data_IF_275688575428
#
_entry.id   IF_275688575428
#
_cell.length_a   1.000
_cell.length_b   1.000
_cell.length_c   1.000
_cell.angle_alpha   90.00
_cell.angle_beta   90.00
_cell.angle_gamma   90.00
#
_symmetry.space_group_name_H-M   'P 1'
#
loop_
_entity.id
_entity.type
_entity.pdbx_description
1 polymer ?
#
# COMPACT_ATOMS: atom_id res chain seq x y z
N UNK A 1 -44.07 -10.53 -21.81
CA UNK A 1 -42.87 -11.01 -22.39
C UNK A 1 -41.47 -10.42 -21.98
N UNK A 2 -41.19 -11.42 -20.48
CA UNK A 2 -40.62 -10.96 -19.60
C UNK A 2 -38.80 -11.38 -19.58
N UNK A 3 -37.87 -10.71 -19.89
CA UNK A 3 -36.81 -11.30 -19.93
C UNK A 3 -36.33 -11.12 -18.86
N UNK A 4 -35.80 -12.73 -18.86
CA UNK A 4 -35.05 -13.29 -17.35
C UNK A 4 -33.78 -12.29 -17.52
N UNK A 5 -32.86 -11.94 -16.60
CA UNK A 5 -31.82 -11.07 -16.58
C UNK A 5 -31.23 -12.14 -16.05
N UNK A 6 -30.36 -13.28 -16.61
CA UNK A 6 -29.41 -14.42 -16.23
C UNK A 6 -28.81 -13.51 -14.86
N UNK A 7 -28.91 -13.28 -13.77
CA UNK A 7 -28.18 -13.25 -12.73
C UNK A 7 -27.72 -13.79 -12.27
N UNK A 8 -26.05 -14.44 -12.83
CA UNK A 8 -25.20 -15.51 -12.25
C UNK A 8 -24.77 -15.01 -10.59
N UNK A 9 -24.81 -16.07 -9.88
CA UNK A 9 -24.77 -16.40 -7.94
C UNK A 9 -23.39 -15.19 -8.15
N UNK A 10 -23.36 -14.20 -7.01
CA UNK A 10 -22.56 -13.74 -6.59
C UNK A 10 -20.64 -13.91 -6.30
N UNK A 11 -19.87 -13.91 -6.95
CA UNK A 11 -19.14 -14.38 -7.49
C UNK A 11 -18.19 -14.51 -5.68
N UNK A 12 -17.43 -15.05 -5.14
CA UNK A 12 -16.88 -15.21 -3.63
C UNK A 12 -16.02 -13.73 -4.20
N UNK A 13 -15.91 -13.25 -3.06
CA UNK A 13 -15.05 -11.69 -2.89
C UNK A 13 -13.24 -12.54 -3.03
N UNK A 14 -12.42 -12.31 -3.70
CA UNK A 14 -11.24 -12.45 -3.98
C UNK A 14 -10.30 -11.98 -2.78
N UNK A 15 -9.51 -12.15 -2.86
CA UNK A 15 -8.58 -11.75 -1.27
C UNK A 15 -7.63 -10.53 -1.97
N UNK A 16 -7.80 -9.93 -3.12
CA UNK A 16 -7.13 -8.52 -3.71
C UNK A 16 -8.06 -7.50 -3.69
N UNK A 17 -9.63 -8.63 -3.98
CA UNK A 17 -10.62 -7.50 -3.74
C UNK A 17 -11.06 -6.81 -2.01
N UNK A 18 -10.78 -7.83 -1.57
CA UNK A 18 -10.99 -7.59 0.39
C UNK A 18 -9.42 -6.59 0.79
N UNK A 19 -8.77 -6.81 0.22
CA UNK A 19 -7.33 -6.06 0.70
C UNK A 19 -7.33 -4.67 0.07
N UNK A 20 -8.22 -4.67 -1.20
CA UNK A 20 -8.73 -3.20 -1.60
C UNK A 20 -9.48 -2.36 -1.03
N UNK A 21 -10.36 -3.26 -0.14
CA UNK A 21 -11.73 -2.45 0.78
C UNK A 21 -11.16 -1.72 1.96
N UNK A 22 -9.75 -3.22 2.77
CA UNK A 22 -9.49 -2.71 3.84
C UNK A 22 -8.28 -1.25 3.72
N UNK A 23 -7.73 -1.30 2.57
CA UNK A 23 -7.37 0.25 2.44
C UNK A 23 -8.14 1.36 2.00
N UNK A 24 -8.92 1.01 1.40
CA UNK A 24 -9.91 2.07 1.29
C UNK A 24 -10.82 2.36 2.36
N UNK A 25 -11.48 1.46 3.09
CA UNK A 25 -11.95 1.86 4.77
C UNK A 25 -10.84 2.73 5.53
N UNK A 26 -9.23 2.71 5.40
CA UNK A 26 -8.24 2.59 6.06
C UNK A 26 -7.90 4.54 5.33
N UNK A 27 -8.67 5.07 4.15
CA UNK A 27 -9.49 6.34 3.94
C UNK A 27 -7.86 6.45 3.00
N UNK A 28 -6.82 5.17 2.34
CA UNK A 28 -6.06 5.59 0.97
C UNK A 28 -7.13 5.42 -0.08
N UNK A 29 -6.63 5.96 -1.24
CA UNK A 29 -6.92 5.69 -3.03
C UNK A 29 -6.18 4.50 -3.16
N UNK A 30 -6.97 3.69 -3.54
CA UNK A 30 -6.56 2.06 -3.80
C UNK A 30 -6.00 1.81 -5.58
N UNK A 31 -5.15 2.32 -5.90
CA UNK A 31 -4.93 1.36 -7.47
C UNK A 31 -4.38 0.71 -7.95
N UNK A 32 -4.40 -0.17 -9.01
CA UNK A 32 -3.61 -1.34 -9.48
C UNK A 32 -1.84 -1.00 -9.84
N UNK A 33 -1.44 -1.73 -8.72
CA UNK A 33 0.28 -1.69 -8.74
C UNK A 33 1.22 -2.08 -10.08
N UNK A 34 0.00 -3.06 -11.36
CA UNK A 34 0.84 -3.70 -12.12
C UNK A 34 2.12 -2.92 -12.96
N UNK A 35 2.13 -1.54 -12.87
CA UNK A 35 2.95 -0.44 -13.28
C UNK A 35 4.38 -0.81 -12.78
N UNK A 36 4.43 -1.04 -11.02
CA UNK A 36 5.40 -1.46 -10.62
C UNK A 36 5.35 -2.56 -10.14
N UNK A 37 5.11 -3.60 -10.70
CA UNK A 37 5.11 -5.17 -10.21
C UNK A 37 4.21 -5.48 -9.04
N UNK A 38 3.47 -4.86 -8.73
CA UNK A 38 2.66 -5.50 -7.56
C UNK A 38 1.18 -5.43 -7.40
N UNK A 39 0.42 -5.56 -7.15
CA UNK A 39 -1.07 -5.76 -6.76
C UNK A 39 -1.81 -4.49 -6.42
N UNK A 40 -1.53 -3.72 -5.54
CA UNK A 40 -1.82 -2.61 -5.27
C UNK A 40 -0.58 -1.74 -5.23
N UNK A 41 -0.99 0.04 -5.22
CA UNK A 41 -0.39 1.30 -5.06
C UNK A 41 -1.35 1.89 -3.88
N UNK A 42 -0.65 2.67 -3.08
CA UNK A 42 -1.90 3.48 -2.19
C UNK A 42 -1.27 5.14 -1.90
N UNK A 43 -2.28 5.51 -2.40
CA UNK A 43 -2.10 7.42 -2.15
C UNK A 43 -2.67 7.57 -1.16
N UNK A 44 -1.99 8.60 -0.79
CA UNK A 44 -2.48 9.23 0.77
C UNK A 44 -3.88 10.25 0.05
N UNK A 45 -3.49 10.85 -1.43
CA UNK A 45 -4.37 11.81 -2.08
C UNK A 45 -4.73 11.70 -3.24
N UNK A 46 -5.27 12.78 -4.02
CA UNK A 46 -6.04 12.55 -5.39
C UNK A 46 -4.40 11.83 -6.30
N UNK A 47 -4.08 10.97 -7.00
CA UNK A 47 -3.56 10.52 -8.42
C UNK A 47 -2.94 11.51 -9.05
N UNK A 48 -3.64 12.71 -9.09
CA UNK A 48 -2.92 13.17 -9.89
C UNK A 48 -2.12 14.10 -9.38
N UNK A 49 -1.79 14.86 -8.27
CA UNK A 49 -1.55 15.28 -7.61
C UNK A 49 -0.45 15.08 -6.56
N UNK A 50 -0.69 13.85 -6.05
CA UNK A 50 0.79 12.57 -5.26
C UNK A 50 1.31 11.47 -5.73
N UNK A 51 2.57 11.28 -5.57
CA UNK A 51 2.81 9.86 -5.55
C UNK A 51 2.08 8.80 -4.88
N UNK A 52 2.37 7.64 -5.20
CA UNK A 52 1.78 6.73 -4.58
C UNK A 52 3.08 6.17 -3.52
N UNK A 53 3.19 6.30 -1.90
CA UNK A 53 3.99 6.51 -1.10
C UNK A 53 4.10 4.57 -0.73
N UNK A 54 3.36 3.73 -1.05
CA UNK A 54 3.02 2.47 -0.88
C UNK A 54 2.76 1.74 -2.07
N UNK A 55 3.82 0.39 -1.97
CA UNK A 55 3.01 -0.53 -3.16
C UNK A 55 3.08 -2.08 -2.19
N UNK A 56 1.96 -2.63 -2.64
CA UNK A 56 1.25 -3.92 -1.69
C UNK A 56 1.39 -4.85 -2.76
N UNK A 57 1.93 -5.84 -2.20
CA UNK A 57 2.16 -7.67 -2.90
C UNK A 57 1.44 -8.50 -1.91
N UNK A 58 0.46 -8.96 -2.40
CA UNK A 58 -0.69 -10.44 -1.85
C UNK A 58 0.20 -11.35 -2.42
N UNK A 59 0.51 -12.01 -0.39
CA UNK A 59 1.35 -13.05 -0.56
C UNK A 59 0.19 -14.39 -0.69
N UNK A 60 -0.87 -14.32 -0.71
CA UNK A 60 -1.74 -15.53 -1.41
C UNK A 60 -2.93 -15.06 -2.23
N UNK A 61 -2.81 -15.58 -3.23
CA UNK A 61 -3.69 -15.32 -4.59
C UNK A 61 -5.20 -16.54 -3.65
N UNK A 62 -5.19 -17.42 -3.27
CA UNK A 62 -6.26 -17.76 -2.69
C UNK A 62 -6.43 -17.52 -1.11
N UNK A 63 -7.30 -18.03 -0.61
CA UNK A 63 -7.74 -18.24 0.96
C UNK A 63 -7.41 -20.03 1.16
N UNK A 64 -7.08 -20.85 0.25
CA UNK A 64 -6.29 -22.14 0.70
C UNK A 64 -5.17 -22.18 1.03
N UNK A 65 -4.99 -22.37 2.13
CA UNK A 65 -3.38 -22.67 2.55
C UNK A 65 -2.22 -23.61 1.86
N UNK A 66 -3.25 -24.70 1.01
CA UNK A 66 -2.94 -25.71 -0.02
C UNK A 66 -2.07 -25.16 -1.32
N UNK A 67 -2.67 -24.24 -1.62
CA UNK A 67 -1.92 -23.53 -2.61
C UNK A 67 -1.27 -22.26 -2.31
N UNK A 68 0.01 -22.90 -2.28
CA UNK A 68 1.46 -22.08 -2.36
C UNK A 68 1.39 -20.80 -3.30
N UNK A 69 0.15 -20.28 -4.32
CA UNK A 69 0.42 -19.73 -5.15
C UNK A 69 0.86 -17.88 -4.50
N UNK A 70 1.82 -17.84 -5.11
CA UNK A 70 2.01 -16.72 -5.63
C UNK A 70 3.91 -15.84 -4.84
N UNK A 71 3.72 -15.98 -4.07
CA UNK A 71 4.75 -15.19 -3.53
C UNK A 71 6.43 -15.56 -3.51
N UNK A 72 6.74 -16.15 -4.37
CA UNK A 72 8.22 -16.87 -4.91
C UNK A 72 9.51 -15.94 -4.62
N UNK A 73 10.60 -16.31 -3.82
CA UNK A 73 11.66 -15.26 -3.44
C UNK A 73 12.17 -14.28 -4.66
N UNK A 74 12.08 -15.05 -5.61
CA UNK A 74 12.63 -13.98 -6.90
C UNK A 74 11.47 -12.35 -6.93
N UNK A 75 10.47 -13.49 -6.77
CA UNK A 75 9.26 -11.64 -7.08
C UNK A 75 9.85 -10.77 -5.41
N UNK A 76 10.24 -11.36 -4.29
CA UNK A 76 10.68 -10.67 -3.03
C UNK A 76 12.12 -10.01 -3.29
N UNK A 77 12.96 -10.83 -4.01
CA UNK A 77 13.85 -10.41 -4.41
C UNK A 77 14.11 -9.08 -5.14
N UNK A 78 13.04 -8.87 -6.66
CA UNK A 78 12.85 -7.83 -7.87
C UNK A 78 12.22 -6.65 -7.18
N UNK A 79 11.17 -7.04 -6.36
CA UNK A 79 10.55 -6.01 -5.78
C UNK A 79 11.31 -5.34 -4.69
N UNK A 80 12.19 -6.19 -3.90
CA UNK A 80 12.71 -5.20 -2.77
C UNK A 80 13.95 -4.33 -3.40
N UNK A 81 14.19 -4.98 -4.86
CA UNK A 81 15.69 -4.08 -5.50
C UNK A 81 14.58 -3.14 -6.03
N UNK A 82 13.42 -3.08 -6.48
CA UNK A 82 13.00 -1.64 -7.15
C UNK A 82 12.66 -0.55 -6.59
N UNK A 83 12.16 -1.43 -5.11
CA UNK A 83 10.84 -0.40 -4.18
C UNK A 83 11.64 1.30 -4.09
N UNK A 84 13.18 1.31 -3.70
CA UNK A 84 13.59 2.46 -3.84
C UNK A 84 13.89 3.09 -4.41
N UNK A 85 14.52 2.51 -5.73
CA UNK A 85 14.19 3.03 -7.01
C UNK A 85 13.39 4.09 -7.78
N UNK A 86 11.64 3.22 -7.19
CA UNK A 86 10.86 3.82 -7.02
C UNK A 86 10.50 4.47 -6.34
N UNK A 87 11.26 5.05 -4.88
CA UNK A 87 10.51 6.06 -4.17
C UNK A 87 9.69 5.23 -3.09
N UNK A 88 9.35 4.11 -3.07
CA UNK A 88 7.94 3.41 -2.48
C UNK A 88 8.34 2.41 -1.65
N UNK A 89 7.36 2.18 0.11
CA UNK A 89 7.52 1.17 0.64
C UNK A 89 6.76 -0.08 0.75
N UNK A 90 7.58 -0.99 0.50
CA UNK A 90 6.64 -2.56 0.19
C UNK A 90 6.09 -3.03 0.81
N UNK A 91 4.65 -3.29 1.10
CA UNK A 91 3.78 -3.89 1.72
C UNK A 91 3.67 -5.32 1.51
N UNK A 92 3.90 -6.53 2.18
CA UNK A 92 3.44 -7.83 1.92
C UNK A 92 2.33 -8.08 2.96
N UNK A 93 1.20 -8.05 2.34
CA UNK A 93 -0.30 -8.34 2.78
C UNK A 93 -0.43 -9.55 2.64
N UNK A 94 -0.87 -10.13 3.84
CA UNK A 94 -1.76 -12.14 4.27
C UNK A 94 -3.19 -11.89 4.12
N UNK A 95 -3.91 -12.32 3.57
CA UNK A 95 -5.61 -11.86 3.52
C UNK A 95 -5.87 -13.40 3.93
N UNK A 96 -6.42 -13.72 5.66
CA UNK A 96 -6.66 -14.58 6.45
C UNK A 96 -8.05 -14.48 6.91
N UNK A 97 -8.76 -15.84 6.47
CA UNK A 97 -9.80 -15.92 7.01
C UNK A 97 -10.44 -15.80 8.49
N UNK A 98 -11.05 -15.61 9.08
CA UNK A 98 -11.24 -15.86 10.63
C UNK A 98 -12.40 -17.12 10.88
N UNK A 99 -11.58 -18.18 11.37
CA UNK A 99 -12.71 -18.71 12.01
C UNK A 99 -13.67 -18.52 12.61
N UNK A 100 -14.03 -18.05 13.36
CA UNK A 100 -14.66 -17.35 14.40
C UNK A 100 -16.08 -16.77 13.95
N UNK A 101 -15.90 -16.33 12.62
CA UNK A 101 -17.17 -15.60 11.33
C UNK A 101 -16.78 -15.63 10.33
N UNK A 102 -17.81 -16.41 9.90
CA UNK A 102 -17.35 -17.10 8.40
C UNK A 102 -17.15 -15.70 6.94
N UNK A 103 -17.67 -14.90 7.38
CA UNK A 103 -17.79 -13.14 6.84
C UNK A 103 -16.63 -12.49 6.88
N UNK A 104 -15.59 -12.80 8.53
CA UNK A 104 -15.17 -11.93 8.26
C UNK A 104 -13.88 -12.19 8.11
N UNK A 105 -12.63 -11.57 7.79
CA UNK A 105 -11.08 -11.21 7.28
C UNK A 105 -10.17 -10.11 8.01
N UNK A 106 -9.16 -11.32 7.93
CA UNK A 106 -8.26 -10.25 8.82
C UNK A 106 -7.03 -10.04 8.06
N UNK A 107 -6.22 -8.83 7.91
CA UNK A 107 -5.36 -8.63 7.25
C UNK A 107 -3.79 -8.50 7.60
N UNK A 108 -3.28 -9.48 7.67
CA UNK A 108 -1.96 -9.62 8.21
C UNK A 108 -1.01 -8.72 7.18
N UNK A 109 -0.32 -7.30 7.98
CA UNK A 109 0.76 -6.96 6.76
C UNK A 109 2.63 -7.17 7.27
N UNK A 110 2.87 -6.88 6.72
CA UNK A 110 4.85 -7.45 6.70
C UNK A 110 5.25 -6.12 6.24
N UNK A 111 5.49 -4.84 6.83
CA UNK A 111 6.01 -3.52 6.34
C UNK A 111 7.62 -4.12 5.80
N UNK A 112 8.01 -4.11 4.92
CA UNK A 112 9.41 -4.19 4.35
C UNK A 112 9.99 -3.14 4.38
N UNK A 113 10.94 -2.28 5.53
CA UNK A 113 11.40 -1.38 5.11
C UNK A 113 12.62 -1.39 4.63
N UNK A 114 12.49 -1.31 3.20
CA UNK A 114 13.64 -0.84 1.98
C UNK A 114 14.61 0.54 2.80
N UNK A 115 15.48 0.39 3.36
CA UNK A 115 16.34 1.35 3.93
C UNK A 115 17.19 2.12 2.45
N UNK A 116 16.37 3.40 1.92
CA UNK A 116 17.14 4.25 1.88
C UNK A 116 16.70 6.04 2.35
N UNK A 117 17.82 6.34 2.90
CA UNK A 117 17.77 7.96 2.98
C UNK A 117 16.19 8.09 4.11
N UNK A 118 16.15 8.26 4.91
CA UNK A 118 14.98 9.01 5.94
C UNK A 118 14.59 10.55 5.02
N UNK A 119 13.81 10.44 4.94
CA UNK A 119 13.44 11.69 4.30
C UNK A 119 13.16 12.45 5.40
N UNK A 120 13.92 13.37 5.71
CA UNK A 120 14.36 14.56 6.61
C UNK A 120 13.00 15.88 6.08
N UNK A 121 11.80 15.57 6.20
CA UNK A 121 10.62 16.60 5.93
C UNK A 121 11.67 17.44 6.16
N UNK A 122 12.47 18.86 5.48
CA UNK A 122 12.10 20.05 5.68
C UNK A 122 11.39 20.78 6.21
N UNK A 123 10.83 20.95 7.19
CA UNK A 123 9.47 21.71 8.09
C UNK A 123 9.91 22.91 6.98
N UNK A 124 9.20 23.31 6.38
CA UNK A 124 8.79 24.39 5.68
C UNK A 124 8.38 25.27 7.02
N UNK A 125 9.80 26.07 7.74
CA UNK A 125 9.51 27.25 8.46
C UNK A 125 8.50 27.97 7.39
N UNK A 126 7.28 28.46 6.97
CA UNK A 126 6.56 29.66 6.38
C UNK A 126 6.44 30.56 7.64
N UNK A 127 8.15 30.85 6.93
CA UNK A 127 7.64 32.50 7.86
C UNK A 127 8.16 33.44 6.86
N UNK A 128 6.23 34.23 6.33
CA UNK A 128 6.65 35.02 5.24
C UNK A 128 6.80 36.40 5.59
N UNK A 129 7.96 37.03 5.33
CA UNK A 129 8.30 38.05 6.20
C UNK A 129 9.01 38.16 7.44
N UNK A 130 10.24 38.64 7.01
CA UNK A 130 10.88 38.70 8.62
C UNK A 130 12.70 38.42 8.52
N UNK A 131 13.09 39.47 8.40
CA UNK A 131 14.58 39.47 8.41
C UNK A 131 15.04 38.80 9.74
N UNK A 132 16.03 37.78 9.79
CA UNK A 132 16.58 37.33 11.35
C UNK A 132 17.78 37.93 11.17
N UNK A 133 17.86 39.03 12.28
CA UNK A 133 18.86 39.79 12.82
C UNK A 133 20.24 38.75 13.26
N UNK A 134 21.19 38.66 12.62
CA UNK A 134 22.59 38.39 13.66
C UNK A 134 22.64 38.54 15.18
N UNK A 135 22.30 37.85 15.87
CA UNK A 135 23.17 38.12 17.08
C UNK A 135 24.60 37.75 16.96
N UNK A 136 25.13 38.81 17.09
CA UNK A 136 26.60 38.85 17.48
C UNK A 136 26.94 38.17 18.88
N UNK A 137 28.01 36.92 18.85
CA UNK A 137 28.37 36.47 20.12
C UNK A 137 29.08 37.04 20.67
N UNK A 138 28.82 37.86 21.95
CA UNK A 138 30.37 38.80 22.68
C UNK A 138 30.56 37.60 23.76
N UNK A 139 31.90 37.35 23.35
CA UNK A 139 32.48 36.60 24.49
C UNK A 139 32.96 36.90 25.63
N UNK A 140 32.58 36.29 26.85
CA UNK A 140 33.61 37.04 28.14
C UNK A 140 34.22 35.26 28.66
#
# INVERSE_FOLDING_TARGET
MDDATSTSPPKPPTPLSLLRSHYSSLGYRVHSGLQFGTDLVLYADSPSLVHSDFAVVLYNSSFDETESGGFDWRRVQSLTRNMPDLHKKLIVARVVRTEEEDWRYDVKELMVKTFHRSFKAKKQDKAVGGQKKKKKQRTK
#
